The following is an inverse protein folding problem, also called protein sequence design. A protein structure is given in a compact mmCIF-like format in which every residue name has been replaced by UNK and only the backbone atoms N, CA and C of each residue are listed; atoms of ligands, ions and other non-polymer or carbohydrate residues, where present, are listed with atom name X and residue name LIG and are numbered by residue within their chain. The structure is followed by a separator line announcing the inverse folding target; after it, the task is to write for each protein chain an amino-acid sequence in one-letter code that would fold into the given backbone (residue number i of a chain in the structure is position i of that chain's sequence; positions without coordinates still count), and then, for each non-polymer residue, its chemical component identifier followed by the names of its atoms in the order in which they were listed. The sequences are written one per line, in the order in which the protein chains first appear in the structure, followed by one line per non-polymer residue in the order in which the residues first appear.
data_IF_445426500601
#
_entry.id   IF_445426500601
#
_cell.length_a   1.000
_cell.length_b   1.000
_cell.length_c   1.000
_cell.angle_alpha   90.00
_cell.angle_beta   90.00
_cell.angle_gamma   90.00
#
_symmetry.space_group_name_H-M   'P 1'
#
loop_
_entity.id
_entity.type
_entity.pdbx_description
1 polymer ?
#
# COMPACT_ATOMS: atom_id res chain seq x y z
N UNK A 1 -0.77 -23.56 11.34
CA UNK A 1 -1.23 -23.39 9.91
C UNK A 1 -0.42 -23.04 8.86
N UNK A 2 0.50 -23.82 8.02
CA UNK A 2 1.49 -22.89 6.95
C UNK A 2 0.42 -22.55 6.03
N UNK A 3 0.32 -21.22 5.25
CA UNK A 3 -0.62 -20.78 4.31
C UNK A 3 -0.32 -21.90 3.07
N UNK A 4 -0.91 -22.26 1.57
CA UNK A 4 -0.53 -23.16 0.99
C UNK A 4 0.56 -21.85 0.05
N UNK A 5 1.40 -22.87 -0.50
CA UNK A 5 2.75 -22.47 -1.30
C UNK A 5 2.30 -21.86 -2.94
N UNK A 6 0.87 -21.32 -2.83
CA UNK A 6 0.91 -21.22 -4.31
C UNK A 6 0.51 -19.69 -4.49
N UNK A 7 0.96 -18.95 -3.84
CA UNK A 7 0.09 -17.71 -4.21
C UNK A 7 1.83 -16.90 -4.15
N UNK A 8 2.97 -17.64 -3.46
CA UNK A 8 4.24 -17.12 -3.18
C UNK A 8 4.83 -16.56 -4.49
N UNK A 9 4.39 -16.93 -5.93
CA UNK A 9 5.48 -16.45 -7.12
C UNK A 9 4.78 -15.79 -8.34
N UNK A 10 3.51 -14.88 -8.03
CA UNK A 10 3.96 -14.33 -9.24
C UNK A 10 4.07 -12.89 -8.73
N UNK A 11 5.03 -12.57 -8.60
CA UNK A 11 5.57 -11.27 -8.96
C UNK A 11 5.14 -10.51 -10.02
N UNK A 12 4.73 -9.47 -9.87
CA UNK A 12 3.87 -8.02 -10.40
C UNK A 12 5.25 -7.13 -11.36
N UNK A 13 5.46 -6.87 -12.28
CA UNK A 13 6.40 -5.78 -12.46
C UNK A 13 5.63 -4.77 -12.13
N UNK A 14 7.19 -4.02 -11.79
CA UNK A 14 6.89 -2.59 -11.34
C UNK A 14 6.77 -1.56 -12.56
N UNK A 15 5.35 -0.69 -12.18
CA UNK A 15 5.15 -0.14 -13.78
C UNK A 15 5.05 1.26 -12.80
N UNK A 16 6.17 2.18 -14.02
CA UNK A 16 6.25 3.59 -13.91
C UNK A 16 5.21 4.19 -13.64
N UNK A 17 5.31 4.99 -12.57
CA UNK A 17 3.85 6.36 -11.61
C UNK A 17 3.80 7.19 -12.58
N UNK A 18 2.53 7.15 -13.02
CA UNK A 18 2.09 8.69 -13.71
C UNK A 18 1.55 9.28 -12.55
N UNK A 19 1.95 10.14 -12.49
CA UNK A 19 1.42 11.18 -11.41
C UNK A 19 0.06 11.25 -12.25
N UNK A 20 -0.95 11.82 -10.98
CA UNK A 20 -2.18 12.20 -10.49
C UNK A 20 -2.85 13.74 -10.89
N UNK A 21 -3.35 14.27 -11.54
CA UNK A 21 -3.57 15.38 -11.67
C UNK A 21 -4.67 15.67 -10.33
N UNK A 22 -5.67 15.07 -10.47
CA UNK A 22 -6.62 15.16 -9.79
C UNK A 22 -7.43 14.49 -8.65
N UNK A 23 -8.29 14.53 -8.46
CA UNK A 23 -8.98 13.42 -7.29
C UNK A 23 -10.16 12.60 -8.14
N UNK A 24 -10.12 12.96 -9.61
CA UNK A 24 -11.03 12.35 -10.62
C UNK A 24 -10.10 11.21 -11.11
N UNK A 25 -8.94 11.79 -11.39
CA UNK A 25 -7.70 10.53 -11.81
C UNK A 25 -7.17 9.68 -11.03
N UNK A 26 -7.13 10.30 -9.29
CA UNK A 26 -7.03 9.01 -8.26
C UNK A 26 -8.23 7.97 -7.93
N UNK A 27 -9.55 8.59 -8.03
CA UNK A 27 -10.68 7.29 -8.43
C UNK A 27 -10.32 6.63 -9.03
N UNK A 28 -10.00 6.88 -10.31
CA UNK A 28 -9.90 6.02 -11.77
C UNK A 28 -8.80 5.41 -11.89
N UNK A 29 -7.87 5.35 -10.83
CA UNK A 29 -6.69 5.32 -10.39
C UNK A 29 -7.00 3.63 -9.52
N UNK A 30 -7.68 4.03 -8.45
CA UNK A 30 -7.90 2.85 -7.22
C UNK A 30 -9.48 1.70 -8.17
N UNK A 31 -9.99 2.60 -8.94
CA UNK A 31 -11.07 1.61 -9.76
C UNK A 31 -10.18 0.72 -10.08
N UNK A 32 -8.93 1.24 -11.09
CA UNK A 32 -8.35 0.01 -11.98
C UNK A 32 -7.48 -0.61 -11.03
N UNK A 33 -6.70 -0.32 -10.04
CA UNK A 33 -5.62 -0.92 -9.63
C UNK A 33 -6.83 -2.15 -8.66
N UNK A 34 -7.70 -1.75 -8.05
CA UNK A 34 -8.56 -2.24 -7.16
C UNK A 34 -9.04 -4.08 -8.64
N UNK A 35 -9.69 -3.11 -9.11
CA UNK A 35 -10.40 -4.44 -10.49
C UNK A 35 -9.27 -5.39 -10.78
N UNK A 36 -8.14 -4.96 -11.33
CA UNK A 36 -6.61 -5.52 -11.40
C UNK A 36 -5.98 -6.60 -10.31
N UNK A 37 -6.82 -6.04 -9.35
CA UNK A 37 -5.90 -6.85 -8.15
C UNK A 37 -6.97 -8.17 -7.66
N UNK A 38 -8.14 -7.86 -7.83
CA UNK A 38 -9.39 -8.91 -7.87
C UNK A 38 -9.31 -9.73 -8.93
N UNK A 39 -8.82 -9.68 -9.95
CA UNK A 39 -8.37 -10.48 -11.26
C UNK A 39 -7.27 -11.05 -10.94
N UNK A 40 -6.26 -10.55 -10.40
CA UNK A 40 -4.85 -11.20 -10.13
C UNK A 40 -5.26 -12.70 -8.94
N UNK A 41 -6.20 -12.26 -7.91
CA UNK A 41 -6.66 -13.01 -7.00
C UNK A 41 -7.13 -13.82 -7.35
N UNK A 42 -8.18 -14.30 -8.64
CA UNK A 42 -9.13 -15.21 -9.03
C UNK A 42 -10.19 -15.86 -8.10
N UNK A 43 -10.41 -14.80 -7.37
CA UNK A 43 -11.36 -14.89 -6.40
C UNK A 43 -10.70 -16.08 -4.92
N UNK A 44 -9.30 -16.18 -5.17
CA UNK A 44 -8.30 -16.66 -3.65
C UNK A 44 -8.92 -15.37 -2.56
N UNK A 45 -8.92 -16.30 -1.55
CA UNK A 45 -8.92 -15.46 -0.02
C UNK A 45 -7.53 -15.04 -0.26
N UNK A 46 -7.08 -13.93 0.41
CA UNK A 46 -5.58 -13.26 0.69
C UNK A 46 -5.56 -12.49 1.82
N UNK A 47 -4.65 -12.28 2.90
CA UNK A 47 -4.26 -11.68 3.73
C UNK A 47 -3.10 -10.78 3.06
N UNK A 48 -3.82 -9.30 3.23
CA UNK A 48 -2.09 -8.71 3.19
C UNK A 48 -2.19 -8.04 1.57
N UNK A 49 -3.33 -8.31 0.56
CA UNK A 49 -3.51 -7.98 -0.71
C UNK A 49 -3.27 -6.58 -1.20
N UNK A 50 -2.59 -6.23 -2.00
CA UNK A 50 -2.92 -4.62 -2.46
C UNK A 50 -1.99 -3.89 -3.32
N UNK A 51 -1.25 -2.68 -2.80
CA UNK A 51 -0.28 -2.57 -3.98
C UNK A 51 1.32 -1.98 -2.81
N UNK A 52 2.03 -2.29 -4.02
CA UNK A 52 3.36 -1.63 -3.58
C UNK A 52 4.25 -0.25 -3.72
N UNK A 53 4.17 0.45 -3.16
CA UNK A 53 4.61 2.12 -3.73
C UNK A 53 6.19 1.75 -3.54
N UNK A 54 7.07 1.88 -5.01
CA UNK A 54 8.59 2.31 -4.84
C UNK A 54 8.83 3.75 -4.83
N UNK A 55 9.65 4.16 -3.86
CA UNK A 55 9.69 5.46 -3.94
C UNK A 55 10.80 6.48 -4.72
N UNK A 56 10.73 7.55 -4.80
CA UNK A 56 11.68 8.60 -5.62
C UNK A 56 13.09 7.99 -5.08
N UNK A 57 13.39 8.29 -3.79
CA UNK A 57 14.51 8.91 -2.78
C UNK A 57 14.70 7.55 -2.48
N UNK A 58 14.14 5.79 -2.46
CA UNK A 58 14.33 4.80 -1.94
C UNK A 58 13.05 4.01 -0.89
N UNK A 59 12.97 3.37 -0.73
CA UNK A 59 11.98 2.34 -0.13
C UNK A 59 10.78 2.16 -0.65
N UNK A 60 10.22 1.15 0.07
CA UNK A 60 8.75 1.02 0.10
C UNK A 60 7.69 1.15 0.85
N UNK A 61 5.96 1.24 0.16
CA UNK A 61 5.18 1.52 1.03
C UNK A 61 4.24 -0.04 0.67
N UNK A 62 4.42 -0.39 0.96
CA UNK A 62 2.98 -1.47 1.26
C UNK A 62 1.42 -1.40 1.82
N UNK A 63 0.12 -1.13 0.50
CA UNK A 63 -0.86 -0.72 0.73
C UNK A 63 -1.57 -1.95 0.90
N UNK A 64 -2.89 -1.87 2.36
CA UNK A 64 -3.80 -2.82 1.90
C UNK A 64 -5.11 -2.46 2.63
N UNK A 65 -6.25 -2.68 2.42
CA UNK A 65 -7.50 -2.17 3.35
C UNK A 65 -7.51 -3.82 3.82
N UNK A 66 -7.75 -3.59 5.05
CA UNK A 66 -8.01 -4.72 5.70
C UNK A 66 -10.02 -4.92 6.13
N UNK A 67 -10.10 -5.96 6.23
CA UNK A 67 -12.00 -6.65 6.51
C UNK A 67 -12.65 -5.49 7.27
N UNK A 68 -12.41 -4.31 7.81
CA UNK A 68 -13.09 -3.45 8.52
C UNK A 68 -12.87 -2.42 8.11
N UNK A 69 -11.90 -2.09 6.52
CA UNK A 69 -12.14 -0.94 5.93
C UNK A 69 -10.94 0.16 6.34
N UNK A 70 -10.08 -0.17 7.55
CA UNK A 70 -8.76 0.40 7.50
C UNK A 70 -8.04 0.27 6.56
N UNK A 71 -6.62 1.20 6.81
CA UNK A 71 -5.86 0.81 5.53
C UNK A 71 -4.56 0.35 6.18
N UNK A 72 -3.65 -0.64 5.87
CA UNK A 72 -2.63 -0.74 6.88
C UNK A 72 -1.15 -0.42 5.60
N UNK A 73 -0.84 0.40 6.52
CA UNK A 73 0.44 1.11 5.62
C UNK A 73 1.67 0.64 6.44
N UNK A 74 2.32 -0.51 5.25
CA UNK A 74 4.02 -0.80 6.18
C UNK A 74 4.81 0.31 5.22
N UNK A 75 5.50 1.12 5.78
CA UNK A 75 6.53 1.72 5.65
C UNK A 75 7.76 1.28 6.30
N UNK A 76 8.70 0.60 4.84
CA UNK A 76 10.03 0.22 4.84
C UNK A 76 11.10 1.15 5.65
N UNK A 77 12.16 0.36 6.46
CA UNK A 77 12.95 1.43 7.37
C UNK A 77 13.45 2.29 6.21
N UNK A 78 14.08 2.24 5.27
CA UNK A 78 14.36 2.97 4.18
C UNK A 78 13.30 3.97 3.67
N UNK A 79 11.73 3.41 3.43
CA UNK A 79 11.24 4.77 3.18
C UNK A 79 10.78 5.81 4.27
N UNK A 80 11.46 5.54 5.74
CA UNK A 80 10.94 6.60 6.71
C UNK A 80 11.27 8.13 6.69
N UNK A 81 11.47 8.43 5.43
CA UNK A 81 11.51 10.19 5.44
C UNK A 81 10.45 10.34 5.03
N UNK A 82 9.40 9.13 4.31
CA UNK A 82 8.36 9.62 4.46
C UNK A 82 7.10 10.24 5.26
N UNK A 83 7.51 9.66 6.50
CA UNK A 83 6.68 9.93 8.04
C UNK A 83 6.19 11.27 8.28
N UNK A 84 7.17 12.52 7.83
CA UNK A 84 6.38 14.14 7.92
C UNK A 84 5.01 13.80 6.96
N UNK A 85 5.21 13.49 6.05
CA UNK A 85 4.39 13.72 4.84
C UNK A 85 2.60 12.53 5.16
N UNK A 86 3.40 11.44 5.72
CA UNK A 86 2.02 10.50 6.66
C UNK A 86 1.14 11.45 7.75
N UNK A 87 2.30 11.41 8.54
CA UNK A 87 1.77 12.51 9.60
C UNK A 87 0.82 13.73 9.19
N UNK A 88 1.25 14.61 8.41
CA UNK A 88 0.62 15.71 7.68
C UNK A 88 -0.63 14.92 6.99
N UNK A 89 -1.02 14.18 6.33
CA UNK A 89 -1.76 13.70 5.44
C UNK A 89 -2.56 12.75 6.21
N UNK A 90 -2.03 12.12 7.21
CA UNK A 90 -3.36 10.91 8.00
C UNK A 90 -3.56 11.57 8.98
N UNK A 91 -3.07 12.91 9.67
CA UNK A 91 -3.31 13.43 11.15
C UNK A 91 -2.82 12.86 12.26
N UNK A 92 -2.13 11.42 12.20
CA UNK A 92 -1.62 10.68 13.49
C UNK A 92 -0.05 10.93 12.95
N UNK A 93 0.09 10.16 14.63
CA UNK A 93 1.60 10.90 14.80
C UNK A 93 1.99 9.35 14.64
N UNK A 94 3.38 9.34 13.94
CA UNK A 94 4.09 8.53 13.45
C UNK A 94 4.07 7.12 14.83
N UNK A 95 3.51 5.71 14.28
CA UNK A 95 3.59 4.83 14.97
C UNK A 95 4.96 4.22 15.69
N UNK A 96 5.64 3.40 16.36
CA UNK A 96 6.44 3.24 16.66
C UNK A 96 7.06 1.70 16.20
N UNK A 97 6.56 1.32 15.47
CA UNK A 97 6.65 0.70 14.66
C UNK A 97 6.93 0.99 12.54
N UNK A 98 7.04 0.05 11.67
CA UNK A 98 6.23 0.12 10.43
C UNK A 98 5.26 0.06 9.97
N UNK A 99 4.06 -0.34 10.48
CA UNK A 99 2.75 -0.58 10.41
C UNK A 99 2.05 0.44 10.52
N UNK A 100 1.61 1.63 10.16
CA UNK A 100 0.46 2.66 10.23
C UNK A 100 -1.09 1.93 9.77
N UNK A 101 -1.86 1.39 11.10
CA UNK A 101 -3.17 1.73 10.34
C UNK A 101 -3.91 3.14 10.35
N UNK A 102 -4.61 3.41 9.61
CA UNK A 102 -5.45 4.78 9.05
C UNK A 102 -6.47 4.22 8.74
N UNK A 103 -7.31 5.39 9.04
CA UNK A 103 -9.03 4.95 8.89
C UNK A 103 -8.90 5.18 7.19
N UNK A 104 -10.12 4.82 6.20
CA UNK A 104 -10.41 4.07 5.18
C UNK A 104 -10.49 5.41 4.38
N UNK A 105 -11.07 6.13 4.76
CA UNK A 105 -11.62 7.52 4.26
C UNK A 105 -10.10 8.38 3.96
N UNK A 106 -8.70 8.21 4.57
CA UNK A 106 -7.29 8.69 4.51
C UNK A 106 -6.97 8.08 2.66
N UNK A 107 -7.85 7.42 2.40
CA UNK A 107 -7.20 6.87 1.06
C UNK A 107 -6.55 7.34 0.02
N UNK A 108 -7.48 8.38 -0.34
CA UNK A 108 -7.75 9.21 -1.62
C UNK A 108 -6.36 10.45 -1.01
N UNK A 109 -6.66 11.09 -0.03
CA UNK A 109 -5.62 11.65 0.97
C UNK A 109 -4.41 11.31 0.68
N UNK A 110 -4.13 10.29 0.87
CA UNK A 110 -2.78 9.47 0.68
C UNK A 110 -2.39 8.94 -0.30
N UNK A 111 -2.92 8.87 -1.64
CA UNK A 111 -2.26 9.01 -2.64
C UNK A 111 -2.00 10.38 -3.22
N UNK A 112 -2.88 10.80 -3.07
CA UNK A 112 -2.57 12.67 -3.39
C UNK A 112 -0.87 13.30 -2.50
N UNK A 113 -0.95 13.39 -0.92
CA UNK A 113 0.22 13.73 -0.99
C UNK A 113 1.51 12.84 -1.01
N UNK A 114 1.10 11.54 -1.53
CA UNK A 114 2.58 10.67 -2.05
C UNK A 114 2.92 10.81 -3.47
N UNK A 115 1.68 11.73 -4.03
CA UNK A 115 1.93 11.40 -5.55
C UNK A 115 3.59 11.72 -6.35
N UNK A 116 3.73 12.62 -5.67
CA UNK A 116 5.23 13.48 -5.99
C UNK A 116 6.34 12.08 -5.66
N UNK A 117 6.01 11.32 -5.46
CA UNK A 117 7.08 11.05 -3.72
C UNK A 117 7.01 9.51 -4.65
N UNK A 118 6.01 8.55 -5.37
CA UNK A 118 6.23 7.59 -6.16
C UNK A 118 6.85 7.32 -7.29
N UNK A 119 7.83 6.40 -7.50
CA UNK A 119 8.81 6.21 -8.42
C UNK A 119 7.69 5.28 -9.04
N UNK A 120 7.49 3.98 -8.54
CA UNK A 120 6.59 3.29 -9.39
C UNK A 120 5.57 2.39 -8.41
N UNK A 121 4.71 1.14 -8.87
CA UNK A 121 3.84 0.75 -8.27
C UNK A 121 3.56 -0.92 -9.20
N UNK A 122 3.49 -1.26 -7.77
CA UNK A 122 3.09 -2.30 -8.43
C UNK A 122 2.28 -3.66 -7.03
N UNK A 123 1.23 -4.54 -8.05
CA UNK A 123 0.36 -5.17 -7.60
C UNK A 123 1.20 -6.39 -6.31
N UNK A 124 0.54 -6.32 -5.05
CA UNK A 124 1.02 -7.39 -4.47
C UNK A 124 -0.37 -8.41 -3.72
N UNK A 125 0.11 -9.77 -4.47
CA UNK A 125 -1.11 -10.26 -3.91
C UNK A 125 -0.87 -11.36 -2.47
N UNK A 126 -0.24 -10.91 -1.66
CA UNK A 126 0.45 -11.22 0.08
C UNK A 126 1.33 -10.54 0.67
N UNK A 127 1.27 -9.71 1.47
CA UNK A 127 2.12 -9.14 2.39
C UNK A 127 2.25 -9.06 3.57
N UNK A 128 3.13 -9.45 4.93
CA UNK A 128 3.13 -9.99 5.87
C UNK A 128 3.43 -8.75 6.58
N UNK A 129 1.74 -7.73 6.70
CA UNK A 129 1.44 -6.48 7.72
C UNK A 129 2.11 -7.08 9.53
N UNK A 130 3.04 -7.32 9.88
CA UNK A 130 3.26 -7.88 10.88
C UNK A 130 3.95 -6.74 11.52
N UNK A 131 4.15 -6.03 12.62
CA UNK A 131 4.51 -5.25 13.33
C UNK A 131 6.01 -6.32 14.09
N UNK A 132 7.14 -5.98 13.62
CA UNK A 132 7.92 -7.23 14.61
C UNK A 132 7.90 -6.88 15.69
N UNK A 133 7.12 -7.43 16.65
CA UNK A 133 7.22 -7.35 18.30
C UNK A 133 5.58 -7.52 18.74
N UNK A 134 5.11 -8.66 18.63
CA UNK A 134 4.13 -8.99 19.60
C UNK A 134 3.99 -10.58 19.81
N UNK A 135 4.62 -11.28 20.51
CA UNK A 135 4.51 -12.79 21.00
C UNK A 135 4.12 -12.43 22.47
#
# INVERSE_FOLDING_TARGET
MTLPETLQQKVFPDIRWQPLEDWNEAEAWLDLYNRELQQALEGRQSEGQGVCFTLVHGGELYLHTNGDGDILLDVTPEAAWVQPVLTAVTRQSAPAGQIWLVAGDQLMPLLMGLNSLIASTRLVLAHSYRARGLR
#
